data_IF_410831753932
#
_entry.id   IF_410831753932
#
_cell.length_a   1.000
_cell.length_b   1.000
_cell.length_c   1.000
_cell.angle_alpha   90.00
_cell.angle_beta   90.00
_cell.angle_gamma   90.00
#
_symmetry.space_group_name_H-M   'P 1'
#
loop_
_entity.id
_entity.type
_entity.pdbx_description
1 polymer ?
#
# COMPACT_ATOMS: atom_id res chain seq x y z
N UNK A 1 30.08 11.20 25.90
CA UNK A 1 30.06 9.68 25.32
C UNK A 1 29.01 9.23 24.08
N UNK A 2 29.60 9.23 23.16
CA UNK A 2 29.09 9.31 21.88
C UNK A 2 27.85 8.01 21.95
N UNK A 3 26.45 8.46 21.97
CA UNK A 3 25.53 7.39 21.55
C UNK A 3 25.47 6.69 20.13
N UNK A 4 25.92 5.84 19.84
CA UNK A 4 26.17 4.94 18.89
C UNK A 4 24.11 4.98 18.29
N UNK A 5 24.35 5.72 17.01
CA UNK A 5 22.84 6.16 16.10
C UNK A 5 22.14 4.44 16.52
N UNK A 6 22.85 3.25 16.02
CA UNK A 6 22.72 1.65 16.20
C UNK A 6 21.53 2.11 17.49
N UNK A 7 22.05 2.15 18.78
CA UNK A 7 22.02 2.23 20.17
C UNK A 7 20.39 2.92 20.21
N UNK A 8 20.94 4.15 19.56
CA UNK A 8 19.43 5.15 20.11
C UNK A 8 18.31 4.58 19.30
N UNK A 9 18.32 4.08 17.68
CA UNK A 9 17.42 3.84 16.72
C UNK A 9 16.80 2.64 17.85
N UNK A 10 17.42 1.40 18.10
CA UNK A 10 16.49 0.33 19.01
C UNK A 10 16.36 0.33 20.20
N UNK A 11 16.76 1.73 21.27
CA UNK A 11 16.55 1.81 22.30
C UNK A 11 14.88 2.56 22.18
N UNK A 12 15.04 3.33 21.11
CA UNK A 12 13.77 4.34 21.25
C UNK A 12 12.62 4.03 19.78
N UNK A 13 12.94 2.51 19.43
CA UNK A 13 12.23 2.49 18.13
C UNK A 13 11.83 3.28 17.02
N UNK A 14 12.98 4.43 16.54
CA UNK A 14 12.47 5.63 15.99
C UNK A 14 13.28 5.31 14.51
N UNK A 15 12.65 4.95 13.21
CA UNK A 15 13.47 5.05 12.26
C UNK A 15 13.78 6.49 11.69
N UNK A 16 15.41 6.77 11.58
CA UNK A 16 15.53 7.84 11.02
C UNK A 16 15.93 8.09 9.18
N UNK A 17 15.91 6.98 9.10
CA UNK A 17 15.76 6.66 7.67
C UNK A 17 14.50 7.44 6.89
N UNK A 18 13.84 8.02 7.30
CA UNK A 18 12.74 8.72 6.82
C UNK A 18 13.20 9.94 6.88
N UNK A 19 13.99 10.71 7.56
CA UNK A 19 14.46 12.31 7.64
C UNK A 19 15.46 12.51 6.87
N UNK A 20 15.24 13.43 5.74
CA UNK A 20 16.39 13.91 5.04
C UNK A 20 17.82 14.63 5.94
N UNK A 21 17.74 14.65 7.34
CA UNK A 21 18.93 15.85 8.17
C UNK A 21 19.17 14.44 9.17
N UNK A 22 19.28 13.67 9.20
CA UNK A 22 19.76 12.47 10.03
C UNK A 22 21.03 12.52 11.06
N UNK A 23 22.38 12.95 9.90
CA UNK A 23 23.51 13.49 9.76
C UNK A 23 23.60 15.10 10.95
N UNK A 24 22.90 15.71 10.77
CA UNK A 24 22.38 17.14 11.35
C UNK A 24 21.82 17.00 13.14
N UNK A 25 20.69 15.92 13.13
CA UNK A 25 20.37 14.77 13.90
C UNK A 25 21.21 15.29 14.92
N UNK A 26 22.23 13.83 14.14
CA UNK A 26 23.54 13.15 15.12
C UNK A 26 24.53 14.33 15.30
N UNK A 27 24.65 15.25 14.87
CA UNK A 27 25.52 16.14 15.27
C UNK A 27 25.18 17.38 16.28
N UNK A 28 23.94 17.41 16.24
CA UNK A 28 23.27 17.63 17.62
C UNK A 28 23.48 16.97 18.75
N UNK A 29 22.78 16.01 18.50
CA UNK A 29 23.00 14.75 19.93
C UNK A 29 24.26 14.43 19.99
N UNK A 30 25.32 14.34 19.55
CA UNK A 30 26.96 14.73 19.69
C UNK A 30 27.60 15.75 20.44
N UNK A 31 26.70 17.35 20.30
CA UNK A 31 27.43 18.11 20.70
C UNK A 31 26.68 18.46 22.01
N UNK A 32 25.77 17.87 22.18
CA UNK A 32 25.22 18.35 24.07
C UNK A 32 24.80 19.99 24.22
N UNK A 33 25.06 20.61 23.01
CA UNK A 33 24.70 22.04 23.39
C UNK A 33 24.18 22.47 22.23
N UNK A 34 22.87 23.19 22.06
CA UNK A 34 22.29 24.10 21.12
C UNK A 34 22.81 25.23 21.15
N UNK A 35 23.55 25.49 20.02
CA UNK A 35 24.22 27.10 20.44
C UNK A 35 23.40 27.96 19.44
N UNK A 36 23.22 29.34 19.86
CA UNK A 36 22.36 30.56 19.55
C UNK A 36 22.41 30.64 17.62
N UNK A 37 23.68 29.92 17.04
CA UNK A 37 24.03 30.47 15.92
C UNK A 37 23.13 29.27 14.90
N UNK A 38 23.07 28.15 15.78
CA UNK A 38 22.06 27.24 15.17
C UNK A 38 20.86 27.15 15.04
N UNK A 39 20.23 28.14 15.36
CA UNK A 39 18.84 28.99 15.61
C UNK A 39 18.51 29.91 14.35
N UNK A 40 19.73 29.63 13.33
CA UNK A 40 19.41 30.65 12.05
C UNK A 40 19.33 29.84 10.58
N UNK A 41 19.76 28.92 10.93
CA UNK A 41 19.82 27.64 9.91
C UNK A 41 18.44 27.00 10.46
N UNK A 42 17.63 27.37 9.34
CA UNK A 42 16.13 26.59 9.14
C UNK A 42 15.91 25.30 9.19
N UNK A 43 16.91 24.71 8.34
CA UNK A 43 16.98 23.15 8.42
C UNK A 43 17.70 22.34 9.50
N UNK A 44 18.54 22.91 10.83
CA UNK A 44 18.91 23.06 12.05
C UNK A 44 17.80 22.75 12.65
N UNK A 45 17.06 24.23 12.54
CA UNK A 45 15.88 24.33 13.31
C UNK A 45 14.53 23.04 13.46
N UNK A 46 14.24 22.44 12.35
CA UNK A 46 13.51 21.33 11.71
C UNK A 46 14.60 20.06 12.80
N UNK A 47 15.94 19.72 12.72
CA UNK A 47 16.65 19.02 13.24
C UNK A 47 16.67 19.04 14.73
N UNK A 48 16.67 20.13 15.24
CA UNK A 48 16.17 20.66 16.63
C UNK A 48 14.69 19.87 17.52
N UNK A 49 13.84 20.75 16.31
CA UNK A 49 12.61 20.33 16.84
C UNK A 49 12.62 18.74 17.09
N UNK A 50 12.79 18.32 15.80
CA UNK A 50 12.43 16.52 16.07
C UNK A 50 13.59 15.90 17.03
N UNK A 51 14.47 16.94 17.19
CA UNK A 51 14.99 16.16 18.82
C UNK A 51 14.22 16.62 20.09
N UNK A 52 13.17 17.59 20.26
CA UNK A 52 12.59 18.22 20.96
C UNK A 52 11.01 16.83 21.24
N UNK A 53 10.76 16.37 19.45
CA UNK A 53 9.49 15.12 19.96
C UNK A 53 10.21 13.71 20.40
N UNK A 54 11.44 13.55 19.53
CA UNK A 54 12.04 12.02 20.06
C UNK A 54 12.69 11.28 20.56
N UNK A 55 13.16 12.73 21.53
CA UNK A 55 14.45 12.21 22.42
C UNK A 55 13.28 12.76 23.94
N UNK A 56 13.26 14.18 23.96
CA UNK A 56 12.56 14.99 24.99
C UNK A 56 11.14 14.61 25.28
N UNK A 57 10.32 14.09 24.09
CA UNK A 57 8.68 14.13 24.34
C UNK A 57 8.06 15.32 24.45
N UNK A 58 8.83 16.82 24.11
CA UNK A 58 8.01 18.46 24.43
C UNK A 58 7.68 18.74 22.83
N UNK A 59 6.28 18.04 23.00
CA UNK A 59 5.72 18.49 21.31
C UNK A 59 5.60 19.34 21.37
N UNK A 60 5.01 20.98 22.42
CA UNK A 60 5.01 22.48 22.29
C UNK A 60 6.19 23.17 21.64
N UNK A 61 7.09 22.23 22.06
CA UNK A 61 8.78 23.26 22.01
C UNK A 61 8.50 22.65 20.56
N UNK A 62 8.53 21.51 19.85
CA UNK A 62 8.70 21.05 18.79
C UNK A 62 8.31 22.03 17.79
N UNK A 63 6.96 22.06 17.96
CA UNK A 63 5.81 22.55 16.97
C UNK A 63 6.14 24.61 16.76
N UNK A 64 6.13 25.29 18.01
CA UNK A 64 7.25 26.26 18.11
C UNK A 64 8.50 26.41 16.75
N UNK A 65 9.22 25.54 17.13
CA UNK A 65 10.49 25.49 16.49
C UNK A 65 9.94 25.42 15.28
N UNK A 66 9.35 24.30 14.54
CA UNK A 66 8.82 24.52 13.30
C UNK A 66 8.05 25.13 12.83
N UNK A 67 7.15 26.31 13.35
CA UNK A 67 6.54 27.35 13.07
C UNK A 67 7.40 28.52 12.78
N UNK A 68 8.53 28.18 13.89
CA UNK A 68 9.63 29.58 13.51
C UNK A 68 10.30 28.83 12.09
N UNK A 69 10.93 27.61 11.85
CA UNK A 69 11.63 27.50 10.66
C UNK A 69 11.00 27.86 9.57
N UNK A 70 9.39 27.73 9.48
CA UNK A 70 8.29 28.35 8.44
C UNK A 70 8.26 29.34 8.06
N UNK A 71 8.18 30.34 9.13
CA UNK A 71 8.20 31.73 9.53
C UNK A 71 9.61 32.09 8.70
N UNK A 72 10.98 31.88 9.13
CA UNK A 72 12.12 31.92 8.24
C UNK A 72 12.10 30.87 6.74
N UNK A 73 10.94 30.69 6.00
CA UNK A 73 11.01 30.33 4.37
C UNK A 73 11.54 28.71 4.42
N UNK A 74 11.66 27.76 5.36
CA UNK A 74 11.78 26.69 4.83
C UNK A 74 10.45 26.02 5.26
N UNK A 75 9.40 26.16 4.30
CA UNK A 75 8.43 25.37 4.05
C UNK A 75 8.27 23.81 4.07
N UNK A 76 9.55 23.30 4.17
CA UNK A 76 9.33 21.84 3.99
C UNK A 76 9.22 21.46 6.20
N UNK A 77 9.30 21.91 6.66
CA UNK A 77 8.88 21.84 7.72
C UNK A 77 7.03 21.79 8.25
N UNK A 78 6.52 21.90 7.48
CA UNK A 78 5.19 21.81 7.05
C UNK A 78 5.02 20.34 6.88
N UNK A 79 5.38 19.65 6.40
CA UNK A 79 5.31 18.11 6.35
C UNK A 79 5.68 17.59 7.42
N UNK A 80 6.94 18.05 8.54
CA UNK A 80 7.25 17.86 9.62
C UNK A 80 5.98 17.90 11.01
N UNK A 81 5.25 19.37 10.29
CA UNK A 81 4.52 19.21 11.62
C UNK A 81 3.42 18.44 11.25
N UNK A 82 3.03 18.18 10.50
CA UNK A 82 1.86 17.37 9.63
C UNK A 82 2.00 16.10 10.24
N UNK A 83 3.23 15.73 10.15
CA UNK A 83 3.89 14.14 11.07
C UNK A 83 3.51 14.28 12.42
N UNK A 84 3.96 15.38 12.83
CA UNK A 84 4.10 15.52 14.56
C UNK A 84 2.50 15.79 14.94
N UNK A 85 1.89 16.45 14.22
CA UNK A 85 0.66 16.08 14.31
C UNK A 85 -0.29 14.91 14.41
N UNK A 86 -0.13 14.28 13.53
CA UNK A 86 -0.56 12.60 13.59
C UNK A 86 -0.35 12.06 14.17
N UNK A 87 1.07 12.22 14.77
CA UNK A 87 1.70 11.06 15.63
C UNK A 87 1.17 11.47 17.17
N UNK A 88 0.96 12.50 17.79
CA UNK A 88 0.34 12.57 18.78
C UNK A 88 -1.59 12.11 18.69
N UNK A 89 -1.84 12.13 17.65
CA UNK A 89 -3.45 11.96 17.02
C UNK A 89 -4.35 12.91 16.65
N UNK A 90 -3.48 14.26 16.62
CA UNK A 90 -4.19 15.42 16.08
C UNK A 90 -4.66 15.59 14.55
N UNK A 91 -5.12 14.60 14.00
CA UNK A 91 -5.74 14.69 12.58
C UNK A 91 -5.89 15.58 11.92
N UNK A 92 -6.68 17.01 12.57
CA UNK A 92 -7.16 17.88 11.85
C UNK A 92 -6.16 18.91 11.59
N UNK A 93 -5.13 19.42 12.68
CA UNK A 93 -3.96 19.72 12.33
C UNK A 93 -2.69 19.43 11.44
N UNK A 94 -2.57 17.65 11.12
CA UNK A 94 -2.30 17.56 10.52
C UNK A 94 -2.65 17.26 9.28
N UNK A 95 -3.95 17.36 8.88
CA UNK A 95 -4.16 17.78 7.39
C UNK A 95 -3.96 18.55 6.72
N UNK A 96 -4.05 19.61 7.59
CA UNK A 96 -4.10 21.18 7.48
C UNK A 96 -2.40 21.56 6.61
N UNK A 97 -1.56 20.96 8.08
CA UNK A 97 -0.32 21.15 7.58
C UNK A 97 0.37 20.28 5.98
N UNK A 98 0.13 18.89 6.20
CA UNK A 98 0.27 18.49 5.22
C UNK A 98 -0.34 19.09 3.37
N UNK A 99 -1.48 19.27 3.66
CA UNK A 99 -2.16 20.39 2.66
C UNK A 99 -1.35 21.93 2.19
N UNK A 100 -0.91 22.30 3.18
CA UNK A 100 0.41 23.41 3.10
C UNK A 100 1.73 23.21 2.58
N UNK A 101 2.16 22.04 3.15
CA UNK A 101 3.43 20.97 2.41
C UNK A 101 2.82 21.04 0.52
N UNK A 102 2.26 20.55 0.44
CA UNK A 102 1.28 20.83 -0.84
C UNK A 102 1.53 22.01 -1.68
N UNK A 103 1.02 22.72 -0.97
CA UNK A 103 0.68 24.11 -1.49
C UNK A 103 2.33 24.23 -2.22
N UNK A 104 3.43 24.33 -1.24
CA UNK A 104 5.09 23.86 -1.75
C UNK A 104 5.59 23.20 -2.05
N UNK A 105 4.81 22.84 -3.03
CA UNK A 105 4.92 21.45 -3.75
C UNK A 105 6.25 19.85 -3.06
N UNK A 106 5.72 19.74 -1.71
CA UNK A 106 6.31 18.90 -0.88
C UNK A 106 5.26 17.64 -0.58
N UNK A 107 5.74 16.77 -1.97
CA UNK A 107 5.20 15.67 -2.05
C UNK A 107 5.19 14.22 -1.27
N UNK A 108 5.84 14.36 -0.58
CA UNK A 108 6.52 13.34 0.87
C UNK A 108 4.66 13.27 1.60
N UNK A 109 3.95 15.10 1.37
CA UNK A 109 2.81 14.61 2.42
C UNK A 109 1.30 13.35 1.56
N UNK A 110 1.47 13.36 0.20
CA UNK A 110 0.23 12.80 -0.52
C UNK A 110 -0.04 11.41 -0.01
N UNK A 111 0.87 10.92 0.53
CA UNK A 111 0.90 9.43 0.83
C UNK A 111 0.22 9.62 2.31
N UNK A 112 0.62 10.18 3.36
CA UNK A 112 -0.03 10.58 4.54
C UNK A 112 -1.22 11.14 4.41
N UNK A 113 -1.67 12.06 3.65
CA UNK A 113 -3.05 12.49 3.19
C UNK A 113 -3.85 11.61 2.77
N UNK A 114 -3.75 10.72 2.01
CA UNK A 114 -4.51 9.44 1.30
C UNK A 114 -4.45 8.68 2.30
N UNK A 115 -3.78 7.94 3.50
CA UNK A 115 -4.04 7.31 4.47
C UNK A 115 -4.67 7.90 5.42
N UNK A 116 -4.98 9.56 5.68
CA UNK A 116 -5.59 10.22 6.67
C UNK A 116 -6.97 10.36 6.22
N UNK A 117 -7.39 10.76 4.81
CA UNK A 117 -8.60 10.33 4.41
C UNK A 117 -9.30 9.11 4.17
N UNK A 118 -8.76 8.23 3.95
CA UNK A 118 -8.96 6.45 3.70
C UNK A 118 -9.42 6.38 5.37
N UNK A 119 -8.49 6.49 6.11
CA UNK A 119 -8.62 6.08 7.82
C UNK A 119 -9.27 6.03 8.96
N UNK A 120 -9.00 7.90 8.94
CA UNK A 120 -9.91 9.06 10.11
C UNK A 120 -10.62 9.54 9.35
N UNK A 121 -10.61 9.89 8.38
CA UNK A 121 -11.63 10.96 8.00
C UNK A 121 -12.87 9.76 6.64
N UNK A 122 -12.59 8.84 6.69
CA UNK A 122 -13.49 7.98 5.85
C UNK A 122 -14.08 8.28 4.33
N UNK A 123 -13.34 9.00 3.67
CA UNK A 123 -13.65 9.41 2.26
C UNK A 123 -12.31 8.79 1.64
N UNK A 124 -13.36 7.52 0.47
CA UNK A 124 -11.82 6.67 -0.01
C UNK A 124 -11.82 7.53 -1.56
N UNK A 125 -13.00 8.75 -2.08
CA UNK A 125 -12.32 8.74 -3.15
C UNK A 125 -11.27 10.19 -2.82
N UNK A 126 -11.56 10.57 -2.00
CA UNK A 126 -10.15 11.82 -2.12
C UNK A 126 -8.79 10.99 -1.55
N UNK A 127 -9.22 9.98 -0.51
CA UNK A 127 -7.71 8.93 -0.26
C UNK A 127 -7.04 8.45 -1.69
N UNK A 128 -8.09 8.52 -2.69
CA UNK A 128 -7.71 7.41 -3.74
C UNK A 128 -6.84 8.58 -4.70
N UNK A 129 -7.45 9.86 -4.54
CA UNK A 129 -6.90 10.59 -5.83
C UNK A 129 -5.38 11.08 -4.62
N UNK A 130 -5.40 11.30 -4.04
CA UNK A 130 -4.04 11.37 -3.13
C UNK A 130 -3.00 10.64 -3.10
N UNK A 131 -3.53 9.34 -3.11
CA UNK A 131 -2.72 8.35 -3.51
C UNK A 131 -1.92 8.02 -4.78
N UNK A 132 -2.91 7.90 -6.12
CA UNK A 132 -2.57 8.24 -7.07
C UNK A 132 -1.54 9.14 -7.57
N UNK A 133 -1.56 10.55 -7.16
CA UNK A 133 -0.73 11.47 -6.99
C UNK A 133 0.63 11.41 -6.58
N UNK A 134 0.81 10.53 -5.19
CA UNK A 134 1.42 9.72 -4.46
C UNK A 134 2.49 8.99 -5.24
N UNK A 135 1.43 8.02 -6.65
CA UNK A 135 2.22 7.28 -6.83
C UNK A 135 3.01 8.21 -8.39
N UNK A 136 2.72 8.98 -8.26
CA UNK A 136 2.92 9.59 -10.00
C UNK A 136 4.31 10.29 -9.72
N UNK A 137 4.70 10.74 -8.28
CA UNK A 137 5.54 11.48 -7.36
C UNK A 137 6.28 9.85 -6.99
N UNK A 138 6.58 8.99 -7.49
CA UNK A 138 7.31 7.50 -7.69
C UNK A 138 7.95 7.51 -5.65
N UNK A 139 6.73 7.88 -4.73
CA UNK A 139 6.25 7.30 -3.67
C UNK A 139 5.97 5.95 -3.45
N UNK A 140 7.38 5.12 -3.34
CA UNK A 140 7.45 3.31 -3.27
C UNK A 140 6.07 2.83 -2.02
N UNK A 141 5.49 3.54 -0.87
CA UNK A 141 4.52 3.03 -0.03
C UNK A 141 3.09 3.11 -0.56
N UNK A 142 2.72 4.78 -1.57
CA UNK A 142 1.76 4.92 -1.73
C UNK A 142 1.34 3.63 -2.86
N UNK A 143 1.97 3.12 -3.65
CA UNK A 143 1.37 1.78 -4.43
C UNK A 143 0.59 0.92 -3.49
N UNK A 144 1.16 0.45 -2.37
CA UNK A 144 0.53 -0.70 -1.50
C UNK A 144 -0.72 -0.21 -1.04
N UNK A 145 -0.52 0.85 -0.23
CA UNK A 145 -1.82 1.70 0.14
C UNK A 145 -2.79 2.02 -0.99
N UNK A 146 -2.49 2.78 -1.83
CA UNK A 146 -3.41 2.28 -2.96
C UNK A 146 -4.11 1.12 -3.49
N UNK A 147 -3.47 -0.04 -3.29
CA UNK A 147 -3.55 -1.59 -3.90
C UNK A 147 -4.68 -2.10 -2.76
N UNK A 148 -4.17 -1.39 -1.39
CA UNK A 148 -5.49 -1.88 -0.37
C UNK A 148 -6.86 -0.88 -0.48
N UNK A 149 -7.01 -0.43 -1.32
CA UNK A 149 -8.15 0.40 -1.53
C UNK A 149 -9.47 -0.63 -2.02
N UNK A 150 -8.79 -1.72 -2.73
CA UNK A 150 -9.56 -2.90 -3.97
C UNK A 150 -9.47 -4.22 -2.88
N UNK A 151 -10.84 -4.61 -3.00
CA UNK A 151 -10.86 -5.91 -2.78
C UNK A 151 -10.56 -6.75 -3.99
N UNK A 152 -10.21 -6.73 -5.63
CA UNK A 152 -10.43 -7.27 -6.66
C UNK A 152 -9.01 -6.85 -6.88
N UNK A 153 -8.04 -7.60 -7.21
CA UNK A 153 -6.75 -7.92 -7.64
C UNK A 153 -6.97 -7.05 -9.16
N UNK A 154 -7.97 -7.76 -9.66
CA UNK A 154 -7.92 -6.90 -11.29
C UNK A 154 -8.28 -5.39 -10.89
N UNK A 155 -9.54 -5.15 -9.89
CA UNK A 155 -9.43 -3.65 -10.23
C UNK A 155 -8.37 -2.49 -10.11
N UNK A 156 -7.70 -3.09 -8.86
CA UNK A 156 -6.29 -2.49 -8.81
C UNK A 156 -5.85 -2.47 -10.12
N UNK A 157 -5.46 -3.32 -10.69
CA UNK A 157 -4.38 -3.71 -12.16
C UNK A 157 -4.64 -3.07 -12.83
N UNK A 158 -6.14 -2.99 -13.41
CA UNK A 158 -6.67 -1.68 -13.93
C UNK A 158 -6.30 -0.28 -13.55
N UNK A 159 -6.73 -0.28 -12.65
CA UNK A 159 -6.27 1.25 -12.21
C UNK A 159 -5.29 1.82 -11.90
N UNK A 160 -4.35 1.04 -11.52
CA UNK A 160 -2.86 1.21 -11.70
C UNK A 160 -2.51 0.97 -13.60
N UNK A 161 -2.99 0.51 -14.42
CA UNK A 161 -2.59 0.74 -15.65
C UNK A 161 -3.02 1.51 -16.38
N UNK A 162 -3.79 2.31 -16.11
CA UNK A 162 -4.27 3.54 -16.57
C UNK A 162 -3.84 4.52 -15.98
N UNK A 163 -2.70 4.22 -15.22
CA UNK A 163 -1.97 5.93 -14.74
C UNK A 163 -0.27 5.99 -15.55
N UNK A 164 -0.24 6.73 -15.89
CA UNK A 164 1.38 7.01 -16.46
C UNK A 164 2.21 5.97 -15.81
N UNK A 165 3.04 5.53 -16.48
CA UNK A 165 4.56 3.98 -16.52
C UNK A 165 5.26 5.37 -15.51
N UNK A 166 5.58 4.83 -14.40
CA UNK A 166 6.83 5.16 -13.91
C UNK A 166 7.30 4.26 -12.77
N UNK A 167 8.43 4.15 -12.43
CA UNK A 167 9.24 3.18 -11.40
C UNK A 167 8.50 2.01 -10.07
N UNK A 168 7.74 2.95 -9.84
CA UNK A 168 6.90 2.19 -9.08
C UNK A 168 6.40 1.35 -9.35
N UNK A 169 4.70 1.59 -10.39
CA UNK A 169 4.25 0.76 -11.07
C UNK A 169 4.73 -0.09 -11.97
N UNK A 170 5.88 0.27 -12.67
CA UNK A 170 6.57 -1.32 -13.55
C UNK A 170 7.28 -2.14 -12.36
N UNK A 171 7.66 -1.53 -11.07
CA UNK A 171 8.12 -2.61 -10.31
C UNK A 171 6.89 -3.73 -9.35
N UNK A 172 5.91 -2.65 -9.33
CA UNK A 172 4.76 -3.84 -8.95
C UNK A 172 3.73 -4.37 -10.22
N UNK A 173 4.27 -4.12 -11.60
CA UNK A 173 3.89 -5.27 -12.53
C UNK A 173 5.29 -6.38 -13.09
N UNK A 174 6.16 -6.06 -12.34
CA UNK A 174 7.33 -7.14 -12.71
C UNK A 174 7.02 -8.26 -11.83
N UNK A 175 6.73 -7.61 -9.97
CA UNK A 175 6.66 -8.31 -9.21
C UNK A 175 4.93 -9.76 -10.06
N UNK A 176 3.63 -8.79 -10.45
CA UNK A 176 2.76 -9.45 -10.61
C UNK A 176 3.11 -10.52 -11.74
N UNK A 177 3.44 -10.19 -12.59
CA UNK A 177 3.81 -11.24 -13.37
C UNK A 177 4.62 -12.19 -13.17
N UNK A 178 5.87 -11.98 -12.23
CA UNK A 178 6.48 -12.92 -11.67
C UNK A 178 5.82 -14.03 -11.00
N UNK A 179 4.52 -13.64 -9.74
CA UNK A 179 3.25 -13.90 -9.68
C UNK A 179 2.76 -15.15 -10.62
N UNK A 180 1.91 -14.26 -11.51
CA UNK A 180 1.24 -15.32 -12.24
C UNK A 180 2.03 -15.66 -13.15
N UNK A 181 3.54 -15.99 -13.72
CA UNK A 181 4.21 -17.01 -14.35
C UNK A 181 4.37 -17.97 -13.58
N UNK A 182 4.89 -17.93 -12.01
CA UNK A 182 4.97 -18.96 -10.94
C UNK A 182 3.50 -20.09 -10.96
N UNK A 183 2.57 -19.42 -11.23
CA UNK A 183 0.99 -19.64 -10.91
C UNK A 183 0.87 -20.62 -12.53
N UNK A 184 1.58 -20.33 -13.76
CA UNK A 184 1.60 -20.82 -14.69
C UNK A 184 0.04 -19.99 -15.44
N UNK A 185 -0.32 -18.63 -15.22
CA UNK A 185 -1.58 -17.95 -15.40
C UNK A 185 -1.08 -16.95 -16.48
N UNK A 186 -2.13 -17.26 -17.67
CA UNK A 186 -1.81 -16.42 -18.70
C UNK A 186 -2.98 -15.26 -18.26
N UNK A 187 -2.22 -13.92 -18.51
CA UNK A 187 -3.23 -12.45 -18.31
C UNK A 187 -4.23 -12.54 -19.99
N UNK A 188 -5.78 -12.89 -19.97
CA UNK A 188 -5.63 -11.98 -21.28
C UNK A 188 -6.73 -10.67 -20.86
N UNK A 189 -6.41 -9.64 -21.11
CA UNK A 189 -7.08 -8.40 -20.99
C UNK A 189 -8.23 -7.90 -22.07
N UNK A 190 -8.53 -8.79 -22.67
CA UNK A 190 -9.62 -8.67 -23.13
C UNK A 190 -10.48 -9.45 -22.91
N UNK A 191 -11.95 -8.63 -23.27
CA UNK A 191 -13.42 -9.53 -22.80
C UNK A 191 -13.80 -10.56 -23.71
N UNK A 192 -12.60 -11.92 -23.83
CA UNK A 192 -13.09 -12.85 -24.50
C UNK A 192 -13.86 -13.89 -24.32
N UNK A 193 -14.38 -14.32 -23.15
CA UNK A 193 -15.71 -15.00 -22.74
C UNK A 193 -16.04 -15.23 -21.53
N UNK A 194 -16.93 -15.54 -21.14
CA UNK A 194 -17.19 -15.55 -19.99
C UNK A 194 -16.70 -16.54 -18.84
N UNK A 195 -16.59 -16.07 -17.19
CA UNK A 195 -15.69 -17.35 -16.70
C UNK A 195 -16.32 -18.62 -16.26
N UNK A 196 -15.79 -19.71 -16.50
CA UNK A 196 -16.26 -20.61 -16.51
C UNK A 196 -16.85 -21.51 -15.39
N UNK A 197 -17.06 -20.16 -13.90
CA UNK A 197 -17.23 -21.11 -12.84
C UNK A 197 -18.18 -20.07 -12.53
N UNK A 198 -18.16 -18.28 -12.76
CA UNK A 198 -18.92 -17.99 -12.44
C UNK A 198 -20.01 -17.05 -13.30
N UNK A 199 -19.43 -17.26 -14.46
CA UNK A 199 -20.16 -16.82 -15.60
C UNK A 199 -20.06 -14.92 -15.94
N UNK A 200 -19.36 -14.58 -14.63
CA UNK A 200 -19.30 -13.04 -14.80
C UNK A 200 -18.01 -13.06 -16.55
N UNK A 201 -18.60 -11.59 -16.58
CA UNK A 201 -17.94 -11.33 -18.22
C UNK A 201 -16.99 -10.38 -17.88
N UNK A 202 -15.73 -10.45 -17.31
CA UNK A 202 -14.84 -10.07 -16.14
C UNK A 202 -13.51 -10.40 -17.25
N UNK A 203 -12.70 -9.85 -17.24
CA UNK A 203 -11.14 -10.54 -17.21
C UNK A 203 -11.02 -11.42 -16.64
N UNK A 204 -10.45 -12.84 -17.66
CA UNK A 204 -10.00 -13.70 -18.00
C UNK A 204 -8.75 -14.44 -17.79
N UNK A 205 -8.06 -15.25 -16.45
CA UNK A 205 -7.33 -15.91 -16.49
C UNK A 205 -7.02 -17.03 -17.51
N UNK A 206 -6.52 -17.73 -18.16
CA UNK A 206 -7.03 -18.39 -18.85
C UNK A 206 -5.16 -19.51 -18.59
N UNK A 207 -5.50 -20.97 -18.12
CA UNK A 207 -4.30 -21.62 -18.02
C UNK A 207 -4.41 -22.60 -18.34
N UNK A 208 -3.02 -23.16 -18.25
CA UNK A 208 -2.08 -23.64 -19.32
C UNK A 208 -3.41 -24.99 -20.27
N UNK A 209 -4.28 -25.32 -19.62
CA UNK A 209 -5.94 -26.43 -20.20
C UNK A 209 -6.52 -25.55 -20.99
N UNK A 210 -6.06 -24.24 -21.19
CA UNK A 210 -6.68 -23.23 -21.91
C UNK A 210 -8.26 -22.91 -21.41
N UNK A 211 -8.49 -23.73 -20.28
CA UNK A 211 -9.48 -23.11 -19.71
C UNK A 211 -9.32 -21.51 -19.31
N UNK A 212 -10.90 -20.84 -19.69
CA UNK A 212 -10.37 -19.27 -19.09
C UNK A 212 -11.56 -19.11 -17.56
N UNK A 213 -10.92 -18.84 -16.68
CA UNK A 213 -11.95 -18.25 -14.99
C UNK A 213 -11.62 -16.66 -15.13
N UNK A 214 -11.87 -15.97 -14.07
CA UNK A 214 -12.21 -14.92 -13.38
C UNK A 214 -11.00 -15.02 -12.60
N UNK A 215 -10.10 -14.07 -12.13
CA UNK A 215 -8.75 -13.84 -11.08
C UNK A 215 -9.33 -14.39 -9.79
N UNK A 216 -11.10 -13.95 -9.28
CA UNK A 216 -11.08 -14.55 -7.93
C UNK A 216 -11.61 -15.94 -7.96
N UNK A 217 -12.42 -16.32 -9.11
CA UNK A 217 -12.14 -18.03 -8.80
C UNK A 217 -10.90 -18.48 -8.78
N UNK A 218 -9.89 -18.46 -9.41
CA UNK A 218 -8.65 -19.12 -9.58
C UNK A 218 -8.21 -18.86 -8.06
N UNK A 219 -8.38 -17.71 -7.88
CA UNK A 219 -7.71 -17.26 -6.09
C UNK A 219 -8.52 -18.48 -5.07
N UNK A 220 -9.94 -18.11 -4.91
CA UNK A 220 -10.28 -18.92 -4.01
C UNK A 220 -10.67 -20.39 -4.70
N UNK A 221 -10.07 -21.26 -5.66
CA UNK A 221 -9.84 -22.41 -6.28
C UNK A 221 -8.38 -23.02 -5.18
N UNK A 222 -7.37 -22.03 -5.01
CA UNK A 222 -5.93 -22.43 -4.52
C UNK A 222 -6.00 -21.94 -3.19
N UNK A 223 -6.84 -21.17 -2.02
CA UNK A 223 -7.09 -20.88 -1.29
C UNK A 223 -7.14 -21.91 -0.42
N UNK A 224 -8.38 -22.54 -1.26
CA UNK A 224 -9.36 -23.76 -0.48
C UNK A 224 -8.77 -25.11 -0.46
N UNK A 225 -7.29 -24.81 -1.14
CA UNK A 225 -6.97 -26.53 -1.42
C UNK A 225 -7.61 -27.01 -2.39
N UNK A 226 -8.33 -27.08 -3.01
CA UNK A 226 -9.27 -27.81 -3.62
C UNK A 226 -8.66 -28.82 -4.58
N UNK A 227 -8.75 -29.86 -3.98
CA UNK A 227 -8.36 -30.85 -4.70
C UNK A 227 -9.38 -31.73 -5.43
N UNK A 228 -9.00 -31.82 -6.91
CA UNK A 228 -9.86 -32.76 -7.87
C UNK A 228 -10.31 -34.00 -7.65
N UNK A 229 -11.03 -34.48 -7.58
CA UNK A 229 -10.97 -36.37 -7.64
C UNK A 229 -11.52 -36.57 -9.03
N UNK A 230 -10.06 -37.27 -9.39
CA UNK A 230 -10.47 -38.16 -10.93
C UNK A 230 -11.41 -38.92 -10.48
N UNK A 231 -12.27 -38.71 -11.62
CA UNK A 231 -13.39 -40.13 -11.87
C UNK A 231 -12.51 -40.73 -13.16
N UNK A 232 -12.46 -41.90 -13.36
CA UNK A 232 -11.84 -42.83 -14.40
C UNK A 232 -12.38 -42.89 -15.84
N UNK A 233 -13.54 -41.68 -15.59
CA UNK A 233 -14.64 -42.14 -17.30
C UNK A 233 -14.83 -41.00 -17.99
N UNK A 234 -14.39 -41.20 -19.12
CA UNK A 234 -14.38 -39.38 -20.58
C UNK A 234 -13.18 -38.40 -20.24
N UNK A 235 -12.97 -38.75 -21.63
CA UNK A 235 -12.45 -37.63 -22.36
C UNK A 235 -13.37 -36.10 -22.53
N UNK A 236 -13.69 -36.13 -22.05
CA UNK A 236 -14.74 -34.85 -21.98
C UNK A 236 -14.62 -33.82 -20.51
N UNK A 237 -14.03 -32.75 -20.51
CA UNK A 237 -13.87 -32.31 -19.07
C UNK A 237 -15.36 -31.74 -17.79
N UNK A 238 -15.88 -32.34 -17.45
CA UNK A 238 -16.92 -33.00 -16.54
C UNK A 238 -16.65 -33.17 -15.07
N UNK A 239 -15.44 -32.80 -14.16
CA UNK A 239 -15.81 -33.42 -13.02
C UNK A 239 -16.56 -32.39 -11.73
N UNK A 240 -16.99 -33.10 -11.13
CA UNK A 240 -17.94 -32.05 -9.89
C UNK A 240 -16.41 -32.38 -8.58
N UNK A 241 -16.78 -31.42 -8.26
CA UNK A 241 -16.04 -30.53 -7.03
C UNK A 241 -16.59 -31.66 -5.70
N UNK A 242 -15.83 -32.14 -5.19
CA UNK A 242 -15.91 -32.75 -3.95
C UNK A 242 -15.06 -31.72 -3.28
N UNK A 243 -16.17 -31.04 -2.67
CA UNK A 243 -15.38 -29.95 -1.04
C UNK A 243 -15.28 -31.32 -0.32
N UNK A 244 -14.01 -31.32 0.38
CA UNK A 244 -13.16 -31.63 1.70
C UNK A 244 -13.23 -30.74 3.11
N UNK A 245 -14.25 -30.66 3.83
CA UNK A 245 -14.40 -29.58 4.56
C UNK A 245 -13.86 -28.88 5.42
N UNK A 246 -14.19 -27.31 5.72
CA UNK A 246 -15.77 -27.19 6.54
C UNK A 246 -15.12 -25.43 6.70
N UNK A 247 -16.75 -25.20 6.31
CA UNK A 247 -17.05 -23.82 6.97
C UNK A 247 -17.71 -22.87 6.47
N UNK A 248 -18.56 -22.12 7.49
CA UNK A 248 -19.97 -21.03 6.86
C UNK A 248 -19.93 -20.62 5.52
N UNK A 249 -18.88 -20.27 4.96
CA UNK A 249 -19.10 -19.64 3.51
C UNK A 249 -19.24 -20.74 2.98
N UNK A 250 -19.10 -22.14 2.86
CA UNK A 250 -19.65 -23.16 1.88
C UNK A 250 -20.79 -22.84 1.37
N UNK A 251 -21.74 -22.05 1.93
CA UNK A 251 -22.98 -22.11 1.62
C UNK A 251 -22.97 -21.00 0.05
N UNK A 252 -21.93 -20.10 0.53
CA UNK A 252 -22.22 -19.21 -1.16
C UNK A 252 -21.47 -19.78 -2.16
N UNK A 253 -20.70 -20.50 -2.01
CA UNK A 253 -20.07 -21.23 -3.19
C UNK A 253 -21.15 -22.87 -3.48
N UNK A 254 -22.01 -23.41 -2.19
CA UNK A 254 -22.53 -24.12 -2.80
C UNK A 254 -23.93 -23.65 -3.06
N UNK A 255 -24.40 -22.20 -3.04
CA UNK A 255 -25.53 -21.10 -4.16
C UNK A 255 -24.80 -21.39 -5.06
N UNK A 256 -23.68 -21.00 -5.30
CA UNK A 256 -23.03 -20.70 -7.02
C UNK A 256 -23.10 -22.33 -7.52
N UNK A 257 -22.49 -22.89 -7.04
CA UNK A 257 -22.70 -24.39 -7.52
C UNK A 257 -24.07 -25.11 -7.97
N UNK A 258 -25.18 -25.04 -6.89
CA UNK A 258 -26.71 -24.99 -7.43
C UNK A 258 -27.26 -24.44 -7.94
N UNK A 259 -27.17 -23.48 -8.31
CA UNK A 259 -27.99 -22.14 -9.02
C UNK A 259 -27.14 -22.51 -10.26
N UNK A 260 -26.03 -22.43 -10.71
CA UNK A 260 -25.37 -23.00 -12.05
C UNK A 260 -24.61 -23.97 -12.34
N UNK A 261 -25.82 -24.91 -12.83
CA UNK A 261 -25.74 -26.34 -13.42
C UNK A 261 -24.37 -26.73 -14.25
N UNK A 262 -23.36 -27.22 -13.89
CA UNK A 262 -21.91 -27.59 -14.00
C UNK A 262 -21.14 -26.72 -14.28
N UNK A 263 -19.92 -26.74 -13.49
CA UNK A 263 -18.60 -26.12 -13.35
C UNK A 263 -18.06 -26.94 -14.45
N UNK A 264 -17.28 -26.56 -15.39
CA UNK A 264 -16.39 -27.51 -16.36
C UNK A 264 -14.54 -26.83 -15.84
N UNK A 265 -14.13 -27.37 -15.19
CA UNK A 265 -12.73 -27.18 -15.16
C UNK A 265 -11.87 -28.86 -14.81
N UNK A 266 -10.88 -28.47 -15.94
CA UNK A 266 -10.09 -29.90 -16.22
C UNK A 266 -9.09 -29.82 -15.16
N UNK A 267 -8.87 -30.81 -15.01
CA UNK A 267 -7.66 -31.43 -14.58
C UNK A 267 -6.22 -30.53 -14.24
N UNK A 268 -6.16 -30.83 -15.63
CA UNK A 268 -4.76 -30.11 -15.83
C UNK A 268 -4.35 -28.62 -15.49
N UNK A 269 -5.75 -28.12 -14.58
CA UNK A 269 -5.14 -26.80 -14.52
C UNK A 269 -4.96 -26.88 -13.04
N UNK A 270 -4.97 -27.55 -12.55
CA UNK A 270 -4.07 -27.37 -10.79
C UNK A 270 -3.30 -28.45 -10.61
N UNK A 271 -2.57 -29.21 -11.51
CA UNK A 271 -1.40 -30.02 -11.50
C UNK A 271 -0.32 -29.62 -11.09
#
# INVERSE_FOLDING_TARGET
MFINLQHFINTYKIDFNCYPIQHEILFIFNSHSLKKKDLNDNKKLCAISLYYVIVLNKYDIAKTLFIKAINNGYFYAYYYLGELCFAIGDFYEANKYLKLALEHNIYDSLQKLGYLYLKIFKNTKIAKDYLKLSILHNNKNAVYEFCKLYDNMFDMFLQLSNLPKNKQIEKFFTVFQNYLDENQIKFISDKLNDCSICLDQQYLVVLQCNHSMCFECYTSIKKYNIKYVKNNDYLTCFEYLKIVNTNQYLNDINLLIHEHKKIQICHLCFS
#
